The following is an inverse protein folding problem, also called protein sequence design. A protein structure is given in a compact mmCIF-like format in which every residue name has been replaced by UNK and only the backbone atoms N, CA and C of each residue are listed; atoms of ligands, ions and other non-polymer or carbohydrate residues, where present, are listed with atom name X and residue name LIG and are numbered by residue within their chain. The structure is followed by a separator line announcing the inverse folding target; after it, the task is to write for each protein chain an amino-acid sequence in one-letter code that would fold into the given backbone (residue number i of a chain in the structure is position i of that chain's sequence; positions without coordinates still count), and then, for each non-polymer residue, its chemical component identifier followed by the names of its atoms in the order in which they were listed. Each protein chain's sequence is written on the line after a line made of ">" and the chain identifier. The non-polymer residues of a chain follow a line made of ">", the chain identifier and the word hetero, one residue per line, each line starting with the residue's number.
data_IF_641504282702
#
_entry.id   IF_641504282702
#
_cell.length_a   1.000
_cell.length_b   1.000
_cell.length_c   1.000
_cell.angle_alpha   90.00
_cell.angle_beta   90.00
_cell.angle_gamma   90.00
#
_symmetry.space_group_name_H-M   'P 1'
#
loop_
_entity.id
_entity.type
_entity.pdbx_description
1 polymer ?
#
# COMPACT_ATOMS: atom_id res chain seq x y z
N UNK A 1 -17.87 18.78 -17.21
CA UNK A 1 -17.72 17.43 -16.83
C UNK A 1 -17.21 17.19 -15.93
N UNK A 2 -17.67 16.77 -14.11
CA UNK A 2 -17.09 16.71 -13.03
C UNK A 2 -16.67 15.15 -13.48
N UNK A 3 -15.44 15.15 -13.48
CA UNK A 3 -15.04 14.01 -13.01
C UNK A 3 -14.88 13.61 -11.83
N UNK A 4 -15.70 12.32 -11.46
CA UNK A 4 -16.58 11.81 -10.45
C UNK A 4 -15.05 10.76 -9.91
N UNK A 5 -14.02 11.57 -8.94
CA UNK A 5 -13.02 10.91 -8.18
C UNK A 5 -13.57 9.89 -7.70
N UNK A 6 -13.55 8.55 -7.65
CA UNK A 6 -14.30 7.65 -6.83
C UNK A 6 -13.47 7.86 -5.40
N UNK A 7 -14.62 7.83 -4.33
CA UNK A 7 -13.88 8.82 -3.46
C UNK A 7 -14.20 6.91 -2.45
N UNK A 8 -14.26 5.62 -3.13
CA UNK A 8 -14.51 4.47 -2.80
C UNK A 8 -12.88 3.67 -3.06
N UNK A 9 -12.68 3.68 -1.51
CA UNK A 9 -11.47 3.28 -0.39
C UNK A 9 -11.39 1.38 -1.33
N UNK A 10 -12.41 0.84 -1.36
CA UNK A 10 -11.72 -0.38 -2.44
C UNK A 10 -11.73 -0.48 -3.65
N UNK A 11 -12.22 0.52 -4.15
CA UNK A 11 -12.52 0.81 -5.75
C UNK A 11 -10.89 1.39 -6.24
N UNK A 12 -10.03 2.20 -5.07
CA UNK A 12 -9.15 2.68 -5.33
C UNK A 12 -7.80 1.72 -5.29
N UNK A 13 -8.36 0.60 -3.81
CA UNK A 13 -7.21 0.04 -3.77
C UNK A 13 -7.03 -1.50 -5.13
N UNK A 14 -8.02 -1.72 -5.67
CA UNK A 14 -8.42 -2.08 -6.74
C UNK A 14 -7.88 -1.63 -8.31
N UNK A 15 -7.91 -0.34 -7.89
CA UNK A 15 -6.83 0.69 -8.77
C UNK A 15 -5.42 0.13 -8.94
N UNK A 16 -5.35 0.46 -7.46
CA UNK A 16 -3.93 0.37 -7.23
C UNK A 16 -3.27 -1.23 -7.59
N UNK A 17 -4.04 -2.03 -7.46
CA UNK A 17 -3.28 -3.56 -7.73
C UNK A 17 -3.60 -3.21 -9.36
N UNK A 18 -4.03 -3.09 -9.73
CA UNK A 18 -4.35 -3.11 -11.39
C UNK A 18 -3.14 -1.95 -11.94
N UNK A 19 -2.78 -1.03 -11.18
CA UNK A 19 -1.69 -0.44 -12.14
C UNK A 19 -0.61 -0.65 -11.65
N UNK A 20 -0.24 -2.23 -10.69
CA UNK A 20 0.54 -2.41 -10.29
C UNK A 20 1.03 -4.24 -11.09
N UNK A 21 0.16 -4.50 -11.77
CA UNK A 21 0.03 -5.66 -12.55
C UNK A 21 0.26 -5.12 -14.13
N UNK A 22 0.13 -3.92 -14.32
CA UNK A 22 0.81 -3.05 -15.44
C UNK A 22 1.74 -2.34 -15.41
N UNK A 23 2.88 -2.85 -14.40
CA UNK A 23 4.09 -2.29 -14.24
C UNK A 23 3.91 -0.93 -13.85
N UNK A 24 3.11 0.27 -13.59
CA UNK A 24 3.31 1.52 -13.29
C UNK A 24 3.22 1.33 -11.80
N UNK A 25 4.19 1.48 -10.95
CA UNK A 25 4.54 1.49 -9.46
C UNK A 25 3.69 2.96 -9.02
N UNK A 26 3.97 4.62 -9.82
CA UNK A 26 3.65 5.34 -9.35
C UNK A 26 2.51 5.76 -9.44
N UNK A 27 1.64 5.45 -10.46
CA UNK A 27 0.32 5.31 -10.57
C UNK A 27 -0.45 4.32 -9.57
N UNK A 28 -0.24 3.44 -9.29
CA UNK A 28 -0.81 2.30 -8.26
C UNK A 28 -0.19 2.65 -6.90
N UNK A 29 0.74 4.07 -6.85
CA UNK A 29 0.98 4.50 -5.26
C UNK A 29 0.39 5.90 -5.26
N UNK A 30 -0.15 6.68 -6.42
CA UNK A 30 -1.28 7.65 -6.67
C UNK A 30 -2.63 7.41 -5.80
N UNK A 31 -2.91 6.09 -6.64
CA UNK A 31 -4.22 5.43 -6.67
C UNK A 31 -4.51 4.95 -4.68
N UNK A 32 -3.36 4.27 -4.04
CA UNK A 32 -3.35 4.17 -2.93
C UNK A 32 -3.04 5.34 -2.28
N UNK A 33 -2.12 6.59 -2.26
CA UNK A 33 -2.52 7.22 -1.71
C UNK A 33 -3.59 8.32 -1.03
N UNK A 34 -4.37 8.07 -2.95
CA UNK A 34 -5.68 8.51 -2.84
C UNK A 34 -6.88 8.06 -1.94
N UNK A 35 -6.99 6.81 -1.88
CA UNK A 35 -7.55 6.15 -0.83
C UNK A 35 -7.50 5.84 0.68
N UNK A 36 -6.30 5.98 1.10
CA UNK A 36 -5.29 6.45 1.79
C UNK A 36 -6.29 7.98 2.31
N UNK A 37 -6.16 8.84 1.84
CA UNK A 37 -6.75 10.08 2.11
C UNK A 37 -8.30 10.21 1.97
N UNK A 38 -9.19 9.01 1.84
CA UNK A 38 -10.44 8.65 2.45
C UNK A 38 -10.53 7.74 3.25
N UNK A 39 -9.47 7.00 3.45
CA UNK A 39 -9.56 5.61 4.60
C UNK A 39 -8.26 5.68 5.22
N UNK A 40 -7.83 6.56 6.27
CA UNK A 40 -6.19 6.97 6.43
C UNK A 40 -5.68 5.46 7.31
N UNK A 41 -6.58 4.62 8.33
CA UNK A 41 -6.38 3.79 8.92
C UNK A 41 -6.81 2.38 7.75
N UNK A 42 -7.04 2.08 7.34
CA UNK A 42 -7.81 0.63 6.22
C UNK A 42 -6.17 0.03 6.05
N UNK A 43 -5.95 -1.07 6.77
CA UNK A 43 -4.91 -1.59 6.58
C UNK A 43 -4.77 -2.52 5.19
N UNK A 44 -5.86 -2.60 3.97
CA UNK A 44 -5.69 -3.42 3.00
C UNK A 44 -4.98 -2.18 1.75
N UNK A 45 -5.54 -0.83 2.40
CA UNK A 45 -5.12 0.00 1.50
C UNK A 45 -3.60 0.58 1.81
N UNK A 46 -3.30 0.40 3.33
CA UNK A 46 -1.97 0.49 3.83
C UNK A 46 -0.92 -0.39 3.18
N UNK A 47 -1.57 -1.49 3.00
CA UNK A 47 -0.89 -2.59 2.24
C UNK A 47 -0.42 -2.54 0.58
N UNK A 48 -2.03 -1.86 0.25
CA UNK A 48 -1.70 -1.57 -1.32
C UNK A 48 -0.64 -0.46 -1.48
N UNK A 49 -0.48 0.67 -1.01
CA UNK A 49 0.69 1.47 -0.54
C UNK A 49 1.68 1.21 -0.72
N UNK A 50 2.06 0.08 0.27
CA UNK A 50 3.43 -1.03 0.71
C UNK A 50 4.18 -1.64 -0.61
N UNK A 51 3.09 -2.21 -1.69
CA UNK A 51 3.47 -2.63 -2.75
C UNK A 51 3.23 -2.04 -3.33
N UNK A 52 2.92 -0.83 -3.68
CA UNK A 52 3.23 0.04 -4.65
C UNK A 52 4.75 1.22 -4.49
N UNK A 53 4.63 1.65 -3.19
CA UNK A 53 6.06 1.90 -2.38
C UNK A 53 7.17 0.97 -3.18
N UNK A 54 7.25 -0.08 -2.39
CA UNK A 54 7.68 -1.33 -3.00
C UNK A 54 8.51 -1.41 -4.70
N UNK A 55 7.43 -1.53 -5.54
CA UNK A 55 7.56 -2.11 -6.32
C UNK A 55 8.40 -0.22 -7.41
N UNK A 56 7.66 0.74 -6.51
CA UNK A 56 8.66 2.44 -7.21
C UNK A 56 10.06 2.22 -6.46
N UNK A 57 10.39 0.88 -5.80
CA UNK A 57 12.10 1.47 -5.55
C UNK A 57 12.21 1.86 -3.95
N UNK A 58 10.99 2.66 -3.65
CA UNK A 58 10.98 3.74 -1.90
C UNK A 58 10.62 2.40 -0.93
N UNK A 59 11.95 1.43 -0.60
CA UNK A 59 11.62 0.54 0.67
C UNK A 59 11.11 1.37 1.72
N UNK A 60 11.59 2.48 1.92
CA UNK A 60 11.80 3.25 3.42
C UNK A 60 10.02 3.16 3.76
N UNK A 61 9.59 3.49 2.60
CA UNK A 61 7.98 4.69 2.59
C UNK A 61 7.02 2.65 2.67
N UNK A 62 7.91 1.79 1.66
CA UNK A 62 7.17 0.19 2.04
C UNK A 62 6.71 -0.10 3.23
N UNK A 63 8.00 0.03 4.14
CA UNK A 63 7.93 -0.35 5.35
C UNK A 63 7.06 0.11 5.90
N UNK A 64 7.12 1.34 6.20
CA UNK A 64 6.57 2.36 7.02
C UNK A 64 5.06 1.97 6.73
N UNK A 65 4.33 1.73 5.80
CA UNK A 65 3.20 1.55 5.13
C UNK A 65 2.77 0.24 5.91
N UNK A 66 3.51 -0.81 5.74
CA UNK A 66 3.21 -2.26 6.15
C UNK A 66 2.93 -2.33 7.83
N UNK A 67 4.08 -1.34 8.52
CA UNK A 67 4.47 -1.42 9.83
C UNK A 67 2.73 -0.34 10.11
N UNK A 68 2.50 0.62 9.82
CA UNK A 68 0.63 0.88 9.79
C UNK A 68 -0.10 -0.01 9.69
N UNK A 69 -0.09 -0.76 8.28
CA UNK A 69 -1.45 -2.04 8.27
C UNK A 69 -1.37 -3.12 9.35
N UNK A 70 -0.08 -3.47 9.71
CA UNK A 70 0.11 -4.32 11.06
C UNK A 70 -0.34 -3.68 11.95
N UNK A 71 -0.88 -2.44 12.18
CA UNK A 71 -1.23 -1.54 13.82
C UNK A 71 -2.74 -1.21 13.45
N UNK A 72 -3.12 -1.14 12.28
CA UNK A 72 -4.24 -0.85 11.54
C UNK A 72 -5.37 -2.46 11.86
N UNK A 73 -4.40 -3.69 12.11
CA UNK A 73 -4.89 -4.82 11.94
C UNK A 73 -5.29 -5.55 10.71
N UNK A 74 -4.58 -5.67 10.11
CA UNK A 74 -4.65 -6.25 8.96
C UNK A 74 -4.65 -8.01 9.77
N UNK A 75 -4.71 -8.77 9.17
CA UNK A 75 -4.90 -10.23 9.22
C UNK A 75 -4.88 -11.41 8.08
N UNK A 76 -4.72 -12.51 8.29
CA UNK A 76 -4.16 -13.75 7.66
C UNK A 76 -3.42 -13.42 6.74
N UNK A 77 -3.61 -13.31 5.13
CA UNK A 77 -2.19 -12.96 4.30
C UNK A 77 -2.28 -11.85 4.36
N UNK A 78 -2.40 -10.51 4.22
CA UNK A 78 -2.54 -9.69 4.41
C UNK A 78 -1.15 -8.97 5.62
N UNK A 79 -1.29 -9.45 6.60
CA UNK A 79 -0.77 -9.96 7.75
C UNK A 79 0.72 -10.04 7.74
N UNK A 80 0.56 -11.39 7.23
CA UNK A 80 1.84 -12.44 7.44
C UNK A 80 2.66 -11.46 5.75
N UNK A 81 1.99 -10.65 4.52
CA UNK A 81 2.50 -9.98 3.82
C UNK A 81 3.09 -8.45 4.26
N UNK A 82 2.40 -7.90 4.94
CA UNK A 82 2.72 -6.68 5.55
C UNK A 82 4.08 -6.89 6.58
N UNK A 83 4.01 -7.92 7.23
CA UNK A 83 5.44 -8.38 8.01
C UNK A 83 7.11 -9.31 7.15
N UNK A 84 6.19 -9.35 6.27
CA UNK A 84 7.41 -9.88 4.81
C UNK A 84 8.05 -8.07 4.61
N UNK A 85 7.38 -7.44 4.26
CA UNK A 85 7.58 -5.92 3.85
C UNK A 85 8.22 -5.50 5.08
N UNK A 86 7.99 -5.34 5.90
CA UNK A 86 8.24 -4.53 7.60
C UNK A 86 9.77 -5.28 7.87
N UNK A 87 10.12 -6.82 7.57
CA UNK A 87 10.86 -7.16 7.62
C UNK A 87 12.42 -7.06 7.08
N UNK A 88 12.12 -6.38 5.84
CA UNK A 88 13.13 -6.28 4.81
C UNK A 88 14.53 -5.67 4.77
N UNK A 89 14.76 -5.13 5.72
CA UNK A 89 16.16 -4.67 6.53
C UNK A 89 16.36 -4.81 8.19
N UNK A 90 16.06 -6.22 8.81
CA UNK A 90 15.56 -6.29 9.92
C UNK A 90 17.37 -7.11 9.89
N UNK A 91 18.61 -6.94 8.78
CA UNK A 91 19.89 -7.40 9.05
C UNK A 91 20.49 -5.83 9.59
N UNK A 92 20.21 -5.76 10.52
CA UNK A 92 21.08 -5.18 11.52
C UNK A 92 22.51 -5.50 11.53
N UNK A 93 23.23 -4.47 10.85
CA UNK A 93 24.33 -4.24 10.85
C UNK A 93 25.09 -4.52 12.10
N UNK A 94 25.93 -5.64 12.33
CA UNK A 94 26.90 -5.98 13.47
C UNK A 94 28.06 -6.57 13.06
#
# INVERSE_FOLDING_TARGET
>A
MLLARPKDAAALRLLSAAWLAESQPAEARRAAERGLAVAPRDPALLLAGARAALADGDRAVARALAERALKAGARGEDAAEARRLAATQTAKRR
#
